data_IF_566872186760
#
_entry.id   IF_566872186760
#
_cell.length_a   1.000
_cell.length_b   1.000
_cell.length_c   1.000
_cell.angle_alpha   90.00
_cell.angle_beta   90.00
_cell.angle_gamma   90.00
#
_symmetry.space_group_name_H-M   'P 1'
#
loop_
_entity.id
_entity.type
_entity.pdbx_description
1 polymer ?
#
# COMPACT_ATOMS: atom_id res chain seq x y z
N UNK A 1 -6.67 10.94 85.67
CA UNK A 1 -7.37 10.17 84.56
C UNK A 1 -6.83 11.10 83.29
N UNK A 2 -5.90 10.33 82.48
CA UNK A 2 -5.29 11.28 81.16
C UNK A 2 -5.77 10.26 79.89
N UNK A 3 -6.56 10.42 78.77
CA UNK A 3 -7.38 9.59 77.93
C UNK A 3 -5.89 10.62 77.01
N UNK A 4 -5.45 9.25 76.27
CA UNK A 4 -4.26 9.36 74.81
C UNK A 4 -5.34 9.10 73.73
N UNK A 5 -5.05 9.70 72.69
CA UNK A 5 -5.66 10.30 71.65
C UNK A 5 -4.95 9.59 70.62
N UNK A 6 -5.18 8.33 70.00
CA UNK A 6 -4.31 8.06 68.92
C UNK A 6 -4.93 8.30 67.56
N UNK A 7 -3.97 9.28 67.02
CA UNK A 7 -4.32 9.66 65.35
C UNK A 7 -3.96 8.70 64.85
N UNK A 8 -4.64 7.88 63.96
CA UNK A 8 -4.40 6.68 63.02
C UNK A 8 -4.31 7.44 61.89
N UNK A 9 -2.95 8.07 60.84
CA UNK A 9 -2.86 8.66 60.04
C UNK A 9 -3.38 7.47 58.83
N UNK A 10 -4.09 7.77 57.87
CA UNK A 10 -4.18 7.15 56.94
C UNK A 10 -3.50 7.60 55.86
N UNK A 11 -2.43 6.74 55.40
CA UNK A 11 -1.61 7.32 54.22
C UNK A 11 -2.57 6.72 53.14
N UNK A 12 -3.21 7.76 52.27
CA UNK A 12 -3.89 6.92 50.95
C UNK A 12 -2.31 7.66 49.72
N UNK A 13 -2.17 6.25 49.79
CA UNK A 13 -1.36 5.81 48.53
C UNK A 13 -1.84 5.98 47.29
N UNK A 14 -2.28 7.12 46.36
CA UNK A 14 -3.29 7.09 45.36
C UNK A 14 -1.52 6.66 44.40
N UNK A 15 -1.89 5.06 44.23
CA UNK A 15 -1.52 4.64 43.15
C UNK A 15 -2.08 5.01 41.42
N UNK A 16 -1.10 5.85 41.07
CA UNK A 16 -1.37 6.05 39.63
C UNK A 16 -1.32 5.08 39.38
N UNK A 17 -2.93 4.32 38.66
CA UNK A 17 -3.18 3.83 37.79
C UNK A 17 -2.78 4.42 36.69
N UNK A 18 -1.41 4.44 35.74
CA UNK A 18 -1.22 4.90 34.61
C UNK A 18 -1.86 4.10 33.48
N UNK A 19 -3.37 4.95 33.50
CA UNK A 19 -4.23 4.11 32.43
C UNK A 19 -2.56 3.78 30.47
N UNK A 20 -2.93 2.72 30.59
CA UNK A 20 -2.00 2.02 29.37
C UNK A 20 -2.98 2.79 28.39
N UNK A 21 -2.31 3.28 27.25
CA UNK A 21 -3.06 4.00 26.20
C UNK A 21 -3.60 2.98 25.25
N UNK A 22 -4.19 3.54 24.37
CA UNK A 22 -4.75 2.49 23.31
C UNK A 22 -3.97 1.47 22.57
N UNK A 23 -4.12 0.70 22.54
CA UNK A 23 -3.15 -0.31 21.88
C UNK A 23 -3.30 -0.42 19.68
N UNK A 24 -2.91 0.34 18.80
CA UNK A 24 -3.14 0.43 17.65
C UNK A 24 -2.08 -0.87 17.02
N UNK A 25 -2.65 -1.40 15.83
CA UNK A 25 -1.93 -2.19 14.88
C UNK A 25 -1.91 -1.78 13.71
N UNK A 26 -1.07 -0.88 13.14
CA UNK A 26 -0.66 -0.69 12.02
C UNK A 26 -0.35 -1.24 10.83
N UNK A 27 -1.05 -1.37 9.84
CA UNK A 27 -0.51 -2.62 8.53
C UNK A 27 0.10 -2.00 7.41
N UNK A 28 1.14 -2.54 6.90
CA UNK A 28 1.43 -1.99 5.27
C UNK A 28 1.94 -2.70 4.12
N UNK A 29 1.64 -2.41 3.43
CA UNK A 29 1.53 -3.41 1.63
C UNK A 29 3.05 -3.65 1.26
N UNK A 30 3.63 -4.80 1.12
CA UNK A 30 4.90 -5.06 0.39
C UNK A 30 5.74 -4.02 -0.41
N UNK A 31 5.50 -2.85 -0.63
CA UNK A 31 6.67 -1.73 -1.07
C UNK A 31 6.64 -0.56 -0.15
N UNK A 32 7.70 0.14 -0.44
CA UNK A 32 8.56 0.94 0.32
C UNK A 32 7.59 2.50 0.25
N UNK A 33 6.81 2.63 -0.82
CA UNK A 33 5.87 3.87 0.16
C UNK A 33 4.73 3.43 0.78
N UNK A 34 4.37 2.21 1.16
CA UNK A 34 3.65 1.67 2.03
C UNK A 34 3.61 1.53 3.28
N UNK A 35 5.27 1.31 3.48
CA UNK A 35 6.07 0.93 4.84
C UNK A 35 6.16 2.55 5.57
N UNK A 36 6.72 3.89 4.65
CA UNK A 36 6.92 4.83 5.00
C UNK A 36 5.85 5.36 5.36
N UNK A 37 4.46 5.47 4.68
CA UNK A 37 2.95 6.06 5.21
C UNK A 37 3.14 5.22 6.08
N UNK A 38 2.93 4.09 6.58
CA UNK A 38 2.91 3.27 8.05
C UNK A 38 3.59 3.98 8.99
N UNK A 39 4.96 3.98 8.62
CA UNK A 39 5.33 4.49 9.69
C UNK A 39 5.20 6.19 10.45
N UNK A 40 4.72 6.57 9.30
CA UNK A 40 3.63 7.77 9.57
C UNK A 40 2.70 7.46 10.08
N UNK A 41 2.18 6.98 10.39
CA UNK A 41 1.03 6.67 11.20
C UNK A 41 1.25 6.23 12.74
N UNK A 42 2.53 5.42 12.46
CA UNK A 42 3.13 4.73 13.88
C UNK A 42 3.42 5.70 14.88
N UNK A 43 4.12 7.01 14.12
CA UNK A 43 4.60 8.22 14.33
C UNK A 43 3.37 8.98 15.04
N UNK A 44 2.43 9.39 14.03
CA UNK A 44 1.14 9.97 14.72
C UNK A 44 0.58 9.21 15.66
N UNK A 45 -0.06 8.07 15.93
CA UNK A 45 -0.59 7.61 16.85
C UNK A 45 0.05 7.21 18.34
N UNK A 46 1.47 7.27 18.12
CA UNK A 46 2.26 7.29 19.09
C UNK A 46 2.56 8.43 20.53
N UNK A 47 2.70 10.10 19.08
CA UNK A 47 2.49 11.31 20.00
C UNK A 47 0.74 11.49 20.40
N UNK A 48 -0.09 10.25 20.44
CA UNK A 48 -1.16 10.87 20.60
C UNK A 48 -1.34 9.88 22.06
N UNK A 49 -0.17 9.39 22.48
CA UNK A 49 -0.33 8.21 23.82
C UNK A 49 -0.39 6.71 23.36
N UNK A 50 -0.88 6.45 22.46
CA UNK A 50 -1.30 4.80 21.69
C UNK A 50 0.14 3.66 21.95
N UNK A 51 -0.05 2.95 22.33
CA UNK A 51 0.84 1.54 22.05
C UNK A 51 1.06 1.41 20.37
N UNK A 52 1.64 1.04 20.36
CA UNK A 52 1.64 1.34 18.61
C UNK A 52 2.84 -0.27 18.29
N UNK A 53 1.97 -1.15 17.39
CA UNK A 53 3.05 -2.10 16.66
C UNK A 53 2.54 -1.96 15.00
N UNK A 54 3.60 -2.19 14.15
CA UNK A 54 3.82 -1.69 12.71
C UNK A 54 3.75 -2.97 12.07
N UNK A 55 3.16 -3.77 11.19
CA UNK A 55 3.22 -5.01 10.76
C UNK A 55 3.32 -4.89 9.16
N UNK A 56 5.02 -4.74 9.20
CA UNK A 56 4.96 -4.13 7.73
C UNK A 56 5.30 -5.40 6.36
N UNK A 57 4.99 -5.10 5.48
CA UNK A 57 5.30 -6.05 4.31
C UNK A 57 4.34 -6.79 4.56
N UNK A 58 3.74 -6.73 4.94
CA UNK A 58 2.33 -8.35 5.37
C UNK A 58 1.44 -8.69 3.83
N UNK A 59 1.86 -7.84 2.92
CA UNK A 59 1.54 -8.61 0.85
C UNK A 59 0.96 -7.35 0.36
N UNK A 60 -0.11 -7.72 -0.28
CA UNK A 60 -1.15 -7.13 -1.09
C UNK A 60 -2.28 -6.85 -0.61
N UNK A 61 -3.27 -5.78 -1.54
CA UNK A 61 -4.44 -5.26 -0.99
C UNK A 61 -5.69 -6.62 -0.32
N UNK A 62 -5.44 -7.63 -0.99
CA UNK A 62 -6.69 -8.61 -0.18
C UNK A 62 -6.06 -9.03 1.16
N UNK A 63 -4.76 -9.12 1.21
CA UNK A 63 -4.20 -9.14 3.02
C UNK A 63 -4.71 -8.54 3.95
N UNK A 64 -4.19 -7.00 2.98
CA UNK A 64 -4.05 -5.92 4.17
C UNK A 64 -5.71 -5.74 4.47
N UNK A 65 -7.17 -5.94 3.50
CA UNK A 65 -8.00 -5.60 3.86
C UNK A 65 -8.28 -6.94 4.32
N UNK A 66 -8.49 -7.98 4.15
CA UNK A 66 -8.72 -9.26 5.28
C UNK A 66 -8.48 -8.83 6.50
N UNK A 67 -6.97 -8.50 7.06
CA UNK A 67 -6.57 -8.26 8.37
C UNK A 67 -7.30 -6.92 8.65
N UNK A 68 -7.82 -5.89 8.09
CA UNK A 68 -8.70 -5.12 8.53
C UNK A 68 -10.21 -5.55 9.43
N UNK A 69 -10.81 -6.21 8.60
CA UNK A 69 -11.69 -6.73 8.50
C UNK A 69 -11.60 -7.64 9.80
N UNK A 70 -10.56 -8.55 9.92
CA UNK A 70 -10.78 -9.75 11.14
C UNK A 70 -10.27 -8.82 12.42
N UNK A 71 -9.68 -7.41 12.16
CA UNK A 71 -8.95 -6.76 13.43
C UNK A 71 -7.60 -7.65 13.89
N UNK A 72 -7.15 -7.79 13.04
CA UNK A 72 -5.58 -8.40 12.74
C UNK A 72 -4.68 -6.68 12.74
N UNK A 73 -4.94 -6.38 12.31
CA UNK A 73 -4.51 -4.52 11.85
C UNK A 73 -5.99 -3.48 12.31
N UNK A 74 -5.62 -2.40 12.98
CA UNK A 74 -6.56 -1.08 13.14
C UNK A 74 -6.75 -0.27 11.87
N UNK A 75 -5.48 -0.17 11.26
CA UNK A 75 -5.05 1.05 9.87
C UNK A 75 -4.19 0.79 9.46
N UNK A 76 -4.33 0.63 8.11
CA UNK A 76 -3.41 0.84 6.71
C UNK A 76 -3.52 1.75 5.93
N UNK A 77 -2.21 2.26 5.15
CA UNK A 77 -2.55 3.40 3.71
C UNK A 77 -3.22 2.72 2.59
N UNK A 78 -3.95 3.06 2.00
CA UNK A 78 -4.52 2.47 1.16
C UNK A 78 -4.83 3.62 -0.26
N UNK A 79 -5.16 3.24 -1.17
CA UNK A 79 -5.39 4.06 -2.51
C UNK A 79 -6.66 3.67 -2.78
N UNK A 80 -7.34 5.19 -3.52
CA UNK A 80 -8.64 5.39 -3.77
C UNK A 80 -9.14 4.54 -4.90
N UNK A 81 -8.05 4.73 -6.00
CA UNK A 81 -7.85 3.55 -6.98
C UNK A 81 -8.42 2.25 -6.86
N UNK A 82 -7.53 1.47 -5.96
CA UNK A 82 -7.12 0.33 -5.37
C UNK A 82 -8.89 -0.03 -4.70
N UNK A 83 -8.94 0.97 -4.07
CA UNK A 83 -10.34 0.77 -3.30
C UNK A 83 -12.04 0.52 -4.04
N UNK A 84 -11.66 1.44 -5.22
CA UNK A 84 -12.64 1.24 -6.20
C UNK A 84 -12.57 -0.05 -6.71
N UNK A 85 -11.28 -0.28 -7.29
CA UNK A 85 -11.31 -1.29 -8.16
C UNK A 85 -11.11 -2.72 -7.96
N UNK A 86 -10.63 -2.96 -6.81
CA UNK A 86 -10.05 -4.48 -6.26
C UNK A 86 -11.04 -4.25 -5.22
N UNK A 87 -11.11 -3.67 -4.44
CA UNK A 87 -12.10 -3.73 -2.87
C UNK A 87 -13.07 -3.57 -3.28
N UNK A 88 -13.69 -2.78 -4.12
CA UNK A 88 -15.19 -2.29 -4.30
C UNK A 88 -15.69 -2.50 -5.65
N UNK A 89 -14.72 -3.27 -6.21
CA UNK A 89 -15.23 -3.67 -7.77
C UNK A 89 -16.45 -4.15 -8.18
N UNK A 90 -17.03 -3.88 -9.28
CA UNK A 90 -18.27 -4.38 -9.44
C UNK A 90 -19.72 -3.44 -9.40
N UNK A 91 -18.75 -2.69 -8.19
CA UNK A 91 -20.16 -1.75 -7.24
C UNK A 91 -20.58 -0.46 -7.41
N UNK A 92 -19.85 -0.32 -9.03
CA UNK A 92 -19.94 1.15 -9.49
C UNK A 92 -20.00 2.52 -9.13
N UNK A 93 -18.85 2.17 -8.07
CA UNK A 93 -18.95 3.49 -6.92
C UNK A 93 -17.71 4.25 -7.81
N UNK A 94 -17.70 5.73 -7.94
CA UNK A 94 -16.93 6.57 -8.15
C UNK A 94 -16.78 7.96 -7.31
N UNK A 95 -15.88 8.50 -6.87
CA UNK A 95 -15.24 9.86 -5.87
C UNK A 95 -15.43 9.43 -4.74
N UNK A 96 -15.20 10.46 -3.75
CA UNK A 96 -14.75 10.20 -2.17
C UNK A 96 -16.11 9.96 -1.74
N UNK A 97 -17.18 10.58 -1.61
CA UNK A 97 -18.14 10.83 -0.71
C UNK A 97 -18.57 8.90 -1.19
N UNK A 98 -18.80 8.36 -2.08
CA UNK A 98 -19.54 7.01 -2.42
C UNK A 98 -18.81 6.14 -1.63
N UNK A 99 -17.03 6.20 -1.48
CA UNK A 99 -16.33 5.33 -1.59
C UNK A 99 -16.37 5.49 0.14
N UNK A 100 -16.79 6.29 0.71
CA UNK A 100 -16.89 6.62 2.19
C UNK A 100 -17.71 5.90 2.31
N UNK A 101 -19.12 6.31 1.81
CA UNK A 101 -20.40 5.78 2.29
C UNK A 101 -19.77 4.31 2.55
N UNK A 102 -19.31 3.62 1.27
CA UNK A 102 -19.65 1.76 1.02
C UNK A 102 -18.74 1.66 2.17
N UNK A 103 -17.52 1.95 2.42
CA UNK A 103 -16.47 1.51 3.40
C UNK A 103 -17.08 1.40 4.72
N UNK A 104 -18.13 2.75 5.00
CA UNK A 104 -18.45 3.22 6.33
C UNK A 104 -19.78 1.74 6.68
N UNK A 105 -20.58 1.51 5.56
CA UNK A 105 -21.29 -0.16 5.34
C UNK A 105 -20.98 -1.14 5.84
N UNK A 106 -19.07 -1.50 5.77
CA UNK A 106 -18.49 -2.61 6.19
C UNK A 106 -17.79 -2.36 7.72
N UNK A 107 -18.68 -1.40 8.40
CA UNK A 107 -17.47 -0.43 9.56
C UNK A 107 -15.94 0.04 9.50
N UNK A 108 -16.23 0.30 8.41
CA UNK A 108 -15.02 0.83 8.13
C UNK A 108 -14.24 2.54 7.96
N UNK A 109 -13.94 3.35 8.26
CA UNK A 109 -13.55 4.50 8.45
C UNK A 109 -12.49 5.06 7.79
N UNK A 110 -12.37 6.09 7.02
CA UNK A 110 -11.88 6.59 5.84
C UNK A 110 -11.43 8.20 6.20
N UNK A 111 -9.64 7.95 5.62
CA UNK A 111 -9.66 9.73 6.43
C UNK A 111 -9.40 10.21 5.22
N UNK A 112 -9.38 11.60 5.52
CA UNK A 112 -9.33 12.57 4.40
C UNK A 112 -7.55 11.98 3.68
N UNK A 113 -7.83 12.30 2.29
CA UNK A 113 -6.64 12.13 1.25
C UNK A 113 -5.43 12.76 1.84
N UNK A 114 -4.71 12.40 1.54
CA UNK A 114 -3.23 12.19 2.45
C UNK A 114 -2.72 14.20 1.22
N UNK A 115 -3.49 14.14 0.17
CA UNK A 115 -2.75 15.18 -0.44
C UNK A 115 -1.76 15.02 -1.53
N UNK A 116 -0.87 13.66 -1.74
CA UNK A 116 -0.30 12.91 -2.90
C UNK A 116 -1.16 11.96 -4.01
N UNK A 117 -0.43 12.07 -5.22
CA UNK A 117 -0.73 10.96 -6.26
C UNK A 117 0.03 9.82 -6.64
N UNK A 118 -0.15 8.92 -6.40
CA UNK A 118 0.49 7.64 -6.80
C UNK A 118 -0.68 6.64 -7.70
N UNK A 119 0.16 6.12 -8.62
CA UNK A 119 -0.67 5.34 -9.99
C UNK A 119 0.35 4.14 -10.67
N UNK A 120 -0.13 3.85 -11.47
CA UNK A 120 0.88 2.69 -12.04
C UNK A 120 1.01 2.98 -13.31
N UNK A 121 1.86 2.27 -13.74
CA UNK A 121 2.62 2.97 -14.51
C UNK A 121 3.27 1.94 -15.37
N UNK A 122 3.89 1.97 -16.80
CA UNK A 122 5.18 0.78 -17.01
C UNK A 122 6.07 1.61 -17.34
N UNK A 123 7.57 0.80 -16.98
CA UNK A 123 8.64 1.48 -16.83
C UNK A 123 9.68 0.81 -17.87
N UNK A 124 10.33 1.08 -18.73
CA UNK A 124 11.11 0.78 -19.61
C UNK A 124 12.57 1.37 -19.63
N UNK A 125 13.71 0.62 -19.52
CA UNK A 125 15.02 1.38 -19.75
C UNK A 125 15.13 2.34 -20.65
N UNK A 126 15.41 3.53 -20.57
CA UNK A 126 15.40 4.49 -21.64
C UNK A 126 15.83 4.10 -23.22
N UNK A 127 17.08 3.56 -22.59
CA UNK A 127 17.94 3.12 -24.04
C UNK A 127 17.21 2.43 -24.73
N UNK A 128 16.25 1.51 -24.32
CA UNK A 128 15.41 0.56 -24.69
C UNK A 128 14.19 1.21 -25.46
N UNK A 129 13.95 2.56 -24.84
CA UNK A 129 12.84 2.78 -25.48
C UNK A 129 13.23 3.63 -26.56
N UNK A 130 14.49 4.16 -26.85
CA UNK A 130 14.95 5.34 -27.75
C UNK A 130 14.93 4.01 -28.55
N UNK A 131 15.29 3.04 -28.52
CA UNK A 131 16.36 2.18 -29.64
C UNK A 131 14.65 1.07 -30.44
N UNK A 132 13.55 1.25 -29.62
CA UNK A 132 12.69 0.78 -30.46
C UNK A 132 11.36 1.68 -30.62
N UNK A 133 11.81 2.68 -30.16
CA UNK A 133 11.07 4.02 -30.64
C UNK A 133 9.22 3.29 -29.85
N UNK A 134 10.10 3.50 -28.07
CA UNK A 134 8.39 3.15 -27.49
C UNK A 134 8.51 4.45 -26.86
N UNK A 135 7.19 5.38 -27.00
CA UNK A 135 7.22 6.43 -26.07
C UNK A 135 5.47 6.11 -25.37
N UNK A 136 4.69 5.46 -25.63
CA UNK A 136 3.79 5.18 -25.07
C UNK A 136 3.31 3.61 -24.71
N UNK A 137 2.12 3.25 -23.93
CA UNK A 137 1.90 1.48 -23.90
C UNK A 137 1.85 0.89 -25.08
N UNK A 138 0.71 1.72 -26.12
CA UNK A 138 0.33 1.04 -27.55
C UNK A 138 1.57 1.05 -28.31
N UNK A 139 3.07 1.64 -28.43
CA UNK A 139 3.35 1.11 -29.16
C UNK A 139 4.69 -0.57 -28.66
N UNK A 140 4.05 -0.68 -27.68
CA UNK A 140 4.95 -2.40 -27.23
C UNK A 140 4.04 -3.17 -28.21
N UNK A 141 3.03 -3.11 -28.86
CA UNK A 141 2.44 -4.08 -29.33
C UNK A 141 2.88 -4.39 -30.94
N UNK A 142 3.85 -3.25 -31.16
CA UNK A 142 5.28 -3.80 -32.32
C UNK A 142 5.96 -4.44 -31.68
N UNK A 143 6.19 -5.06 -30.83
CA UNK A 143 7.18 -5.34 -29.79
C UNK A 143 6.92 -6.83 -28.86
N UNK A 144 6.12 -8.13 -29.68
CA UNK A 144 5.97 -9.10 -29.02
C UNK A 144 7.01 -9.87 -28.44
N UNK A 145 8.57 -9.74 -28.87
CA UNK A 145 9.78 -10.77 -27.93
C UNK A 145 10.16 -9.87 -26.56
N UNK A 146 8.99 -8.63 -26.28
CA UNK A 146 9.68 -8.06 -24.99
C UNK A 146 9.05 -9.07 -23.61
N UNK A 147 9.96 -8.66 -23.34
CA UNK A 147 9.76 -9.68 -21.68
C UNK A 147 9.26 -9.38 -20.95
N UNK A 148 8.06 -9.30 -19.86
CA UNK A 148 7.53 -8.53 -19.02
C UNK A 148 7.77 -9.40 -17.42
N UNK A 149 7.95 -8.00 -16.31
CA UNK A 149 8.08 -8.96 -15.15
C UNK A 149 7.27 -7.97 -14.01
N UNK A 150 5.90 -8.58 -13.83
CA UNK A 150 5.00 -7.76 -13.43
C UNK A 150 4.99 -8.04 -11.82
N UNK A 151 4.84 -7.39 -11.00
CA UNK A 151 4.40 -7.20 -9.90
C UNK A 151 3.46 -8.38 -9.15
N UNK A 152 3.13 -9.34 -8.51
CA UNK A 152 2.38 -10.61 -8.50
C UNK A 152 0.80 -9.55 -8.14
N UNK A 153 0.34 -8.81 -7.30
CA UNK A 153 -0.62 -7.94 -6.90
C UNK A 153 -1.35 -7.56 -8.59
N UNK A 154 0.05 -7.01 -9.51
CA UNK A 154 -0.42 -6.37 -10.86
C UNK A 154 -1.09 -7.35 -11.55
N UNK A 155 -0.33 -8.73 -11.39
CA UNK A 155 -0.67 -9.95 -12.39
C UNK A 155 -2.04 -9.99 -12.13
N UNK A 156 -2.58 -10.32 -11.04
CA UNK A 156 -4.17 -10.86 -10.41
C UNK A 156 -5.08 -9.75 -10.48
N UNK A 157 -4.80 -8.56 -10.43
CA UNK A 157 -5.81 -7.10 -10.73
C UNK A 157 -6.42 -6.90 -12.01
N UNK A 158 -7.65 -6.95 -11.82
CA UNK A 158 -8.61 -6.61 -12.95
C UNK A 158 -7.88 -5.42 -13.84
N UNK A 159 -7.61 -4.46 -12.85
CA UNK A 159 -7.27 -3.12 -13.97
C UNK A 159 -5.45 -3.49 -13.68
N UNK A 160 -4.93 -4.73 -13.55
CA UNK A 160 -3.45 -4.47 -14.06
C UNK A 160 -3.39 -5.65 -15.31
N UNK A 161 -2.43 -6.46 -15.39
CA UNK A 161 -1.94 -6.84 -17.08
C UNK A 161 -3.16 -7.43 -17.48
N UNK A 162 -4.09 -8.04 -16.76
CA UNK A 162 -5.37 -8.34 -17.43
C UNK A 162 -6.09 -7.49 -18.45
N UNK A 163 -6.18 -6.70 -17.62
CA UNK A 163 -6.87 -5.12 -18.45
C UNK A 163 -6.18 -4.20 -19.07
N UNK A 164 -4.59 -4.40 -19.30
CA UNK A 164 -3.71 -3.93 -19.71
C UNK A 164 -3.45 -4.13 -21.49
N UNK A 165 -3.35 -5.57 -20.93
CA UNK A 165 -3.76 -6.69 -22.52
C UNK A 165 -4.93 -6.44 -23.13
N UNK A 166 -5.81 -6.26 -22.19
CA UNK A 166 -7.04 -6.91 -23.27
C UNK A 166 -7.06 -5.04 -23.94
N UNK A 167 -7.19 -4.38 -23.22
CA UNK A 167 -7.23 -2.61 -23.88
C UNK A 167 -6.17 -2.39 -24.70
N UNK A 168 -5.20 -2.66 -24.91
CA UNK A 168 -4.00 -2.66 -25.94
C UNK A 168 -3.76 -3.64 -26.80
N UNK A 169 -4.38 -4.71 -26.55
CA UNK A 169 -4.42 -5.99 -27.60
C UNK A 169 -2.95 -6.25 -27.43
N UNK A 170 -2.13 -6.29 -26.00
CA UNK A 170 -0.75 -6.77 -26.02
C UNK A 170 -0.05 -8.01 -26.55
N UNK A 171 0.63 -8.45 -27.40
CA UNK A 171 0.88 -9.64 -27.70
C UNK A 171 1.87 -10.34 -26.79
N UNK A 172 2.40 -9.86 -25.80
CA UNK A 172 3.75 -10.28 -25.31
C UNK A 172 3.17 -11.88 -24.58
N UNK A 173 4.17 -13.12 -24.62
CA UNK A 173 4.16 -14.17 -24.28
C UNK A 173 4.62 -14.85 -23.05
N UNK A 174 5.66 -13.75 -22.64
CA UNK A 174 6.55 -13.96 -21.92
C UNK A 174 6.05 -12.82 -20.62
N UNK A 175 5.37 -12.97 -19.78
CA UNK A 175 4.92 -12.32 -19.30
C UNK A 175 4.85 -12.89 -17.53
N UNK A 176 5.92 -12.75 -16.41
CA UNK A 176 5.70 -13.82 -15.60
C UNK A 176 5.54 -12.77 -14.05
N UNK A 177 5.03 -13.13 -13.15
CA UNK A 177 5.08 -12.24 -11.53
C UNK A 177 6.03 -12.28 -11.08
N UNK A 178 6.28 -11.39 -10.44
CA UNK A 178 7.66 -10.78 -9.32
C UNK A 178 7.69 -10.28 -8.51
N UNK A 179 7.93 -10.40 -7.41
CA UNK A 179 8.23 -9.22 -6.47
C UNK A 179 8.79 -8.02 -6.92
N UNK A 180 7.94 -6.43 -6.37
CA UNK A 180 8.27 -5.69 -6.95
C UNK A 180 9.78 -5.30 -7.23
N UNK A 181 10.43 -5.24 -5.53
CA UNK A 181 12.13 -5.29 -5.79
C UNK A 181 12.90 -5.74 -6.78
N UNK A 182 12.19 -7.32 -7.07
CA UNK A 182 12.63 -7.97 -8.06
C UNK A 182 12.36 -7.97 -9.55
N UNK A 183 11.29 -7.02 -9.80
CA UNK A 183 11.37 -6.77 -11.07
C UNK A 183 11.96 -5.61 -11.70
N UNK A 184 13.00 -4.39 -10.33
CA UNK A 184 13.77 -3.71 -10.81
C UNK A 184 14.59 -4.33 -11.21
N UNK A 185 15.51 -5.38 -10.24
CA UNK A 185 16.63 -6.27 -10.71
C UNK A 185 16.85 -6.68 -12.05
N UNK A 186 15.22 -7.22 -12.25
CA UNK A 186 15.15 -8.33 -13.72
C UNK A 186 15.60 -7.25 -14.83
N UNK A 187 14.44 -5.37 -14.46
CA UNK A 187 15.33 -4.62 -15.62
C UNK A 187 16.85 -4.39 -15.66
N UNK A 188 17.30 -4.63 -14.39
CA UNK A 188 18.96 -4.03 -14.48
C UNK A 188 19.77 -5.23 -15.21
N UNK A 189 19.40 -6.45 -14.20
CA UNK A 189 20.38 -7.45 -15.38
C UNK A 189 20.16 -7.56 -16.52
N UNK A 190 18.67 -7.59 -17.36
CA UNK A 190 18.40 -7.64 -18.50
C UNK A 190 17.36 -8.63 -18.23
N UNK A 191 17.10 -9.60 -17.65
CA UNK A 191 16.21 -10.62 -17.58
C UNK A 191 14.63 -10.31 -17.76
N UNK A 192 14.21 -8.84 -17.88
CA UNK A 192 13.27 -8.69 -18.36
C UNK A 192 13.28 -7.16 -19.16
N UNK A 193 12.49 -6.74 -20.00
CA UNK A 193 12.66 -5.53 -20.74
C UNK A 193 11.45 -4.66 -20.69
N UNK A 194 10.44 -4.45 -19.53
CA UNK A 194 9.39 -4.22 -19.01
C UNK A 194 8.69 -4.30 -17.78
N UNK A 195 8.16 -3.55 -16.71
CA UNK A 195 7.74 -3.84 -15.84
C UNK A 195 6.43 -2.99 -15.19
N UNK A 196 5.72 -3.38 -14.46
CA UNK A 196 4.98 -2.20 -13.63
C UNK A 196 5.78 -1.52 -12.65
N UNK A 197 5.26 -0.41 -12.17
CA UNK A 197 6.03 0.45 -11.33
C UNK A 197 5.18 1.69 -10.73
N UNK A 198 5.28 1.99 -9.67
CA UNK A 198 4.73 3.04 -8.92
C UNK A 198 5.26 4.89 -9.39
N UNK A 199 4.62 5.67 -9.68
CA UNK A 199 4.96 7.03 -9.78
C UNK A 199 5.69 7.55 -9.45
N UNK A 200 5.35 6.82 -8.15
CA UNK A 200 6.37 7.65 -6.51
C UNK A 200 7.83 6.83 -6.77
N UNK A 201 8.26 5.65 -7.66
CA UNK A 201 8.83 5.11 -6.98
C UNK A 201 10.61 5.69 -6.86
N UNK A 202 11.20 6.07 -6.53
CA UNK A 202 12.48 6.57 -6.50
C UNK A 202 13.51 5.74 -7.45
N UNK A 203 13.35 4.46 -7.72
CA UNK A 203 13.87 3.64 -8.92
C UNK A 203 13.78 3.95 -10.42
N UNK A 204 12.35 4.67 -10.44
CA UNK A 204 12.41 5.20 -12.01
C UNK A 204 13.27 6.36 -12.53
N UNK A 205 14.30 7.24 -11.44
CA UNK A 205 15.24 8.12 -11.84
C UNK A 205 16.51 6.77 -11.65
N UNK A 206 16.46 6.28 -10.29
CA UNK A 206 18.04 5.44 -10.31
C UNK A 206 18.28 4.83 -11.45
N UNK A 207 17.15 3.80 -12.27
CA UNK A 207 17.60 3.06 -12.82
C UNK A 207 17.21 3.96 -14.13
N UNK A 208 17.21 4.83 -14.31
CA UNK A 208 16.79 5.74 -15.81
C UNK A 208 15.87 5.38 -17.01
N UNK A 209 14.50 5.04 -15.98
CA UNK A 209 13.44 4.48 -16.77
C UNK A 209 12.66 5.59 -17.38
N UNK A 210 11.80 4.75 -18.51
CA UNK A 210 10.74 5.67 -18.99
C UNK A 210 9.49 5.37 -18.87
#
# INVERSE_FOLDING_TARGET
MKWIGWCLLWLCFAGRVGAEGPTVKVGSKKFTESVVVGELLVHLASSSGAEVTHHKEMGGTRILWNALLSGDIDIYPEYTGTITQEILAGKGIAGLPQIRQALAEQGIGMSLPLGFNNTYAIGIKEELAVRLDIAKISDLVRHPELRFGFGNEFMERGDGWPGLRDRYGLPQREVRGLDHDLAYRGLQSGDIDAMDLYSTDAEIKHYNLR
#
